data_IF_537392645460
#
_entry.id   IF_537392645460
#
_cell.length_a   1.000
_cell.length_b   1.000
_cell.length_c   1.000
_cell.angle_alpha   90.00
_cell.angle_beta   90.00
_cell.angle_gamma   90.00
#
_symmetry.space_group_name_H-M   'P 1'
#
loop_
_entity.id
_entity.type
_entity.pdbx_description
1 polymer ?
#
# COMPACT_ATOMS: atom_id res chain seq x y z
N UNK A 1 19.37 10.91 -19.01
CA UNK A 1 18.94 11.17 -18.99
C UNK A 1 18.68 11.27 -17.86
N UNK A 2 18.62 10.93 -18.34
CA UNK A 2 18.38 10.84 -18.11
C UNK A 2 17.88 10.64 -17.82
N UNK A 3 17.85 10.11 -17.35
CA UNK A 3 17.47 10.06 -17.00
C UNK A 3 16.88 9.80 -16.46
N UNK A 4 17.40 9.80 -16.81
CA UNK A 4 16.77 10.10 -16.15
C UNK A 4 16.18 9.85 -15.88
N UNK A 5 16.37 9.84 -15.88
CA UNK A 5 15.67 9.84 -15.76
C UNK A 5 15.32 9.58 -14.83
N UNK A 6 15.43 9.57 -15.41
CA UNK A 6 14.78 9.98 -14.65
C UNK A 6 14.46 9.42 -14.36
N UNK A 7 14.06 8.99 -14.56
CA UNK A 7 13.73 8.94 -14.33
C UNK A 7 13.16 8.76 -13.27
N UNK A 8 13.42 8.56 -13.43
CA UNK A 8 12.28 8.44 -13.23
C UNK A 8 11.62 8.55 -12.66
N UNK A 9 11.50 8.93 -12.66
CA UNK A 9 10.78 8.74 -12.83
C UNK A 9 9.91 8.57 -12.93
N UNK A 10 9.88 7.98 -12.85
CA UNK A 10 9.03 7.72 -13.09
C UNK A 10 7.94 7.29 -12.98
N UNK A 11 8.48 6.49 -12.94
CA UNK A 11 7.41 5.79 -12.45
C UNK A 11 6.67 5.97 -11.44
N UNK A 12 5.71 6.79 -11.05
CA UNK A 12 5.44 7.10 -9.74
C UNK A 12 4.68 6.23 -9.24
N UNK A 13 4.03 4.99 -9.77
CA UNK A 13 3.92 3.31 -8.58
C UNK A 13 4.57 3.16 -8.20
N UNK A 14 6.12 3.32 -8.39
CA UNK A 14 7.41 2.99 -7.57
C UNK A 14 7.65 3.36 -6.20
N UNK A 15 6.83 2.58 -5.88
CA UNK A 15 7.09 2.66 -4.11
C UNK A 15 8.24 1.95 -3.41
N UNK A 16 9.26 2.75 -3.00
CA UNK A 16 10.52 2.04 -2.62
C UNK A 16 10.67 2.24 -0.91
N UNK A 17 9.54 2.33 -0.51
CA UNK A 17 9.39 2.62 0.97
C UNK A 17 8.86 1.26 1.03
N UNK A 18 9.27 0.75 2.50
CA UNK A 18 8.48 -0.64 3.06
C UNK A 18 7.29 -0.07 3.75
N UNK A 19 7.38 0.77 4.46
CA UNK A 19 6.20 1.69 4.99
C UNK A 19 5.50 2.49 4.89
N UNK A 20 4.05 2.61 4.23
CA UNK A 20 3.75 3.49 3.48
C UNK A 20 2.65 3.78 3.91
N UNK A 21 1.78 4.93 3.79
CA UNK A 21 0.66 5.69 4.19
C UNK A 21 -0.22 5.26 3.66
N UNK A 22 -1.94 5.76 4.07
CA UNK A 22 -3.16 5.12 3.37
C UNK A 22 -3.03 5.71 2.22
N UNK A 23 -2.56 6.55 1.45
CA UNK A 23 -2.52 7.31 0.01
C UNK A 23 -1.52 5.94 -0.46
N UNK A 24 -0.63 5.53 -0.15
CA UNK A 24 0.55 4.91 -0.99
C UNK A 24 0.07 3.75 -1.05
N UNK A 25 -0.39 2.99 0.06
CA UNK A 25 -0.81 1.62 0.20
C UNK A 25 -2.41 1.69 -0.74
N UNK A 26 -2.66 2.70 -1.09
CA UNK A 26 -4.00 2.52 -1.94
C UNK A 26 -3.66 2.31 -2.95
N UNK A 27 -2.80 3.10 -3.94
CA UNK A 27 -1.94 3.51 -4.84
C UNK A 27 -1.11 2.19 -4.83
N UNK A 28 -0.59 1.37 -4.02
CA UNK A 28 0.14 -0.10 -4.42
C UNK A 28 -0.72 -1.03 -4.60
N UNK A 29 -1.60 -1.01 -4.02
CA UNK A 29 -3.10 -2.31 -3.87
C UNK A 29 -3.86 -1.66 -4.82
N UNK A 30 -4.23 -0.68 -5.73
CA UNK A 30 -5.08 -0.02 -6.97
C UNK A 30 -6.54 0.20 -6.71
N UNK A 31 -6.30 0.79 -5.16
CA UNK A 31 -7.75 0.86 -4.54
C UNK A 31 -8.14 2.08 -4.57
N UNK A 32 -9.13 2.37 -4.08
CA UNK A 32 -9.46 3.86 -3.30
C UNK A 32 -9.28 4.09 -1.92
N UNK A 33 -8.79 5.14 -1.14
CA UNK A 33 -8.09 5.54 0.06
C UNK A 33 -9.70 5.13 1.16
N UNK A 34 -10.81 5.36 0.44
CA UNK A 34 -11.93 5.04 0.93
C UNK A 34 -12.56 3.75 1.16
N UNK A 35 -12.15 2.86 0.26
CA UNK A 35 -11.81 1.31 0.29
C UNK A 35 -10.88 0.97 1.70
N UNK A 36 -9.80 1.39 1.66
CA UNK A 36 -8.44 0.95 2.87
C UNK A 36 -9.16 1.42 4.23
N UNK A 37 -9.91 2.88 4.07
CA UNK A 37 -10.15 3.42 5.61
C UNK A 37 -11.23 2.31 5.80
N UNK A 38 -12.38 2.05 4.93
CA UNK A 38 -13.27 1.48 5.51
C UNK A 38 -13.01 -0.16 5.82
N UNK A 39 -11.55 -0.68 5.19
CA UNK A 39 -11.68 -1.69 5.80
C UNK A 39 -11.38 -2.04 6.82
N UNK A 40 -10.05 -0.99 7.26
CA UNK A 40 -9.70 -0.77 8.59
C UNK A 40 -10.77 -0.55 9.43
N UNK A 41 -11.83 0.16 9.74
CA UNK A 41 -12.80 0.04 10.52
C UNK A 41 -13.32 -1.15 10.44
N UNK A 42 -13.71 -1.74 9.48
CA UNK A 42 -15.03 -2.93 9.65
C UNK A 42 -14.07 -4.51 9.14
N UNK A 43 -12.74 -4.34 9.29
CA UNK A 43 -11.75 -5.03 9.17
C UNK A 43 -12.20 -6.41 8.13
N UNK A 44 -13.01 -5.51 7.10
CA UNK A 44 -13.62 -6.80 6.14
C UNK A 44 -13.41 -5.97 4.31
N UNK A 45 -12.31 -6.57 3.79
CA UNK A 45 -11.14 -7.52 3.97
C UNK A 45 -10.52 -7.19 5.04
N UNK A 46 -9.74 -7.80 6.09
CA UNK A 46 -8.93 -7.57 7.11
C UNK A 46 -7.32 -7.58 6.62
N UNK A 47 -7.04 -6.00 6.05
CA UNK A 47 -5.62 -5.95 5.60
C UNK A 47 -4.52 -5.25 6.77
N UNK A 48 -3.44 -5.99 6.61
CA UNK A 48 -2.58 -5.79 8.01
C UNK A 48 -2.06 -4.21 7.63
N UNK A 49 -2.36 -3.86 9.32
CA UNK A 49 -1.80 -2.15 9.25
C UNK A 49 -1.08 -2.19 10.40
N UNK A 50 -0.26 -0.93 10.92
CA UNK A 50 -0.24 -0.34 11.97
C UNK A 50 -0.09 0.74 12.19
N UNK A 51 -0.64 1.17 13.35
CA UNK A 51 -0.99 2.13 14.07
C UNK A 51 0.37 2.90 15.06
N UNK A 52 0.79 4.13 14.62
CA UNK A 52 1.72 4.56 15.88
C UNK A 52 1.27 5.95 16.03
N UNK A 53 0.83 6.15 17.14
CA UNK A 53 0.49 7.69 17.27
C UNK A 53 -0.65 7.75 16.34
N UNK A 54 -0.99 8.74 16.15
CA UNK A 54 -2.40 8.76 15.15
C UNK A 54 -2.13 8.86 13.95
N UNK A 55 -1.45 7.92 13.44
CA UNK A 55 -0.80 7.66 12.27
C UNK A 55 -1.24 6.12 11.67
N UNK A 56 -1.59 5.62 10.94
CA UNK A 56 -1.57 4.70 10.14
C UNK A 56 -0.58 4.08 8.80
N UNK A 57 0.05 3.29 9.26
CA UNK A 57 1.11 2.46 8.29
C UNK A 57 0.56 1.32 7.60
N UNK A 58 1.02 0.82 6.69
CA UNK A 58 1.01 -0.16 5.96
C UNK A 58 2.23 -0.82 5.48
N UNK A 59 2.65 -1.98 5.91
CA UNK A 59 3.81 -2.60 5.69
C UNK A 59 3.67 -3.25 4.30
N UNK A 60 4.60 -2.75 3.45
CA UNK A 60 4.63 -3.44 2.15
C UNK A 60 4.52 -5.10 2.06
N UNK A 61 5.51 -5.67 2.82
CA UNK A 61 5.53 -6.76 2.83
C UNK A 61 4.37 -7.94 3.14
N UNK A 62 3.59 -7.31 4.62
CA UNK A 62 2.23 -8.18 4.55
C UNK A 62 1.35 -7.80 3.64
N UNK A 63 1.53 -6.55 3.47
CA UNK A 63 0.11 -6.53 1.77
C UNK A 63 0.70 -7.43 0.44
N UNK A 64 2.08 -7.69 0.77
CA UNK A 64 2.20 -8.86 -0.63
C UNK A 64 1.85 -10.00 0.16
N UNK A 65 2.35 -9.97 1.39
CA UNK A 65 1.60 -11.76 1.97
C UNK A 65 0.27 -11.60 1.77
N UNK A 66 -0.74 -10.77 1.96
CA UNK A 66 -2.06 -10.70 2.19
C UNK A 66 -2.25 -11.43 0.76
N UNK A 67 -1.71 -10.25 -0.29
CA UNK A 67 -2.40 -10.36 -1.65
C UNK A 67 -2.12 -11.89 -2.14
N UNK A 68 -0.78 -12.32 -1.57
CA UNK A 68 -0.48 -14.19 -2.25
C UNK A 68 -1.94 -14.78 -1.37
N UNK A 69 -2.15 -14.59 -0.40
CA UNK A 69 -3.25 -15.22 0.25
C UNK A 69 -4.51 -15.62 -0.44
N UNK A 70 -4.82 -14.73 -1.01
CA UNK A 70 -5.91 -14.10 -2.07
C UNK A 70 -5.82 -15.02 -3.54
N UNK A 71 -4.69 -15.51 -3.60
CA UNK A 71 -4.87 -15.97 -4.75
C UNK A 71 -4.96 -17.42 -4.86
N UNK A 72 -5.39 -18.18 -3.75
CA UNK A 72 -5.22 -19.40 -3.60
C UNK A 72 -6.20 -19.88 -3.92
N UNK A 73 -6.42 -20.49 -4.22
CA UNK A 73 -7.83 -21.14 -5.21
C UNK A 73 -8.30 -22.32 -5.39
#
# INVERSE_FOLDING_TARGET
MMATQKEKKENPVHIPMRWMRVEEAAQYLRVSTDFLNKARTTKNPNIPFTRIGGRILYDRHALDSFLESLEEI
#
